data_IF_509543085964
#
_entry.id   IF_509543085964
#
_cell.length_a   1.000
_cell.length_b   1.000
_cell.length_c   1.000
_cell.angle_alpha   90.00
_cell.angle_beta   90.00
_cell.angle_gamma   90.00
#
_symmetry.space_group_name_H-M   'P 1'
#
loop_
_entity.id
_entity.type
_entity.pdbx_description
1 polymer ?
#
# COMPACT_ATOMS: atom_id res chain seq x y z
N UNK A 1 40.55 9.78 47.86
CA UNK A 1 40.85 9.90 46.33
C UNK A 1 39.97 9.06 45.72
N UNK A 2 38.52 8.76 45.72
CA UNK A 2 37.82 7.36 45.18
C UNK A 2 36.71 7.93 44.42
N UNK A 3 36.02 9.07 45.47
CA UNK A 3 34.56 9.74 44.86
C UNK A 3 34.75 10.91 44.06
N UNK A 4 35.62 11.13 43.10
CA UNK A 4 35.46 12.13 42.15
C UNK A 4 35.61 11.74 40.80
N UNK A 5 35.80 10.46 40.29
CA UNK A 5 35.46 9.71 39.31
C UNK A 5 34.27 9.18 38.79
N UNK A 6 33.46 8.89 39.59
CA UNK A 6 31.98 8.63 39.27
C UNK A 6 31.04 9.97 38.60
N UNK A 7 31.52 10.73 38.71
CA UNK A 7 30.53 12.10 38.57
C UNK A 7 30.56 12.26 37.26
N UNK A 8 31.81 12.53 36.46
CA UNK A 8 32.11 12.55 35.36
C UNK A 8 31.97 12.20 34.32
N UNK A 9 32.03 10.63 34.72
CA UNK A 9 31.45 9.41 33.75
C UNK A 9 29.68 9.24 34.02
N UNK A 10 29.00 9.95 34.49
CA UNK A 10 27.27 9.83 34.44
C UNK A 10 26.99 11.58 33.63
N UNK A 11 28.38 12.59 33.18
CA UNK A 11 27.73 13.41 32.35
C UNK A 11 28.13 12.95 31.14
N UNK A 12 29.45 11.94 30.66
CA UNK A 12 29.75 11.77 29.17
C UNK A 12 28.39 10.99 28.46
N UNK A 13 27.78 9.74 29.53
CA UNK A 13 26.48 8.97 29.14
C UNK A 13 25.37 9.68 28.47
N UNK A 14 25.30 10.91 29.30
CA UNK A 14 23.76 12.21 28.28
C UNK A 14 24.29 12.66 27.50
N UNK A 15 25.42 12.67 26.90
CA UNK A 15 25.55 13.65 25.42
C UNK A 15 25.52 12.55 24.40
N UNK A 16 25.47 11.21 24.92
CA UNK A 16 25.34 10.29 23.16
C UNK A 16 24.41 9.55 23.28
N UNK A 17 23.03 10.18 23.89
CA UNK A 17 21.84 9.30 24.11
C UNK A 17 20.49 10.49 22.94
N UNK A 18 21.10 11.23 22.72
CA UNK A 18 19.98 12.38 21.58
C UNK A 18 20.34 12.56 19.82
N UNK A 19 20.98 11.28 19.57
CA UNK A 19 20.90 11.00 17.83
C UNK A 19 20.30 9.53 17.33
N UNK A 20 18.91 9.28 17.87
CA UNK A 20 17.88 8.68 17.37
C UNK A 20 17.24 9.66 16.62
N UNK A 21 18.23 10.38 15.24
CA UNK A 21 17.23 10.93 13.79
C UNK A 21 16.59 9.55 13.65
N UNK A 22 15.22 9.08 14.18
CA UNK A 22 14.19 7.95 13.12
C UNK A 22 14.52 9.07 12.11
N UNK A 23 14.62 8.81 10.83
CA UNK A 23 14.18 8.97 9.53
C UNK A 23 12.62 9.06 9.39
N UNK A 24 12.23 10.30 9.95
CA UNK A 24 10.62 9.65 9.39
C UNK A 24 10.37 9.95 8.25
N UNK A 25 10.84 8.66 7.74
CA UNK A 25 10.20 8.60 6.02
C UNK A 25 8.69 9.37 6.31
N UNK A 26 8.50 10.41 5.05
CA UNK A 26 7.54 11.14 5.09
C UNK A 26 6.43 10.05 4.64
N UNK A 27 4.74 10.46 5.64
CA UNK A 27 4.08 8.85 5.65
C UNK A 27 3.43 9.11 3.92
N UNK A 28 3.49 8.01 4.16
CA UNK A 28 2.99 7.64 2.31
C UNK A 28 1.63 7.99 1.86
N UNK A 29 1.56 8.45 0.76
CA UNK A 29 0.28 9.22 0.44
C UNK A 29 0.20 8.98 -0.84
N UNK A 30 -1.14 7.64 -0.66
CA UNK A 30 -0.99 6.74 -1.86
C UNK A 30 -2.08 7.56 -2.31
N UNK A 31 -2.29 7.60 -3.90
CA UNK A 31 -3.18 6.98 -4.92
C UNK A 31 -3.71 5.97 -5.43
N UNK A 32 -4.65 5.74 -5.27
CA UNK A 32 -5.31 4.13 -5.70
C UNK A 32 -5.32 4.52 -6.95
N UNK A 33 -5.48 3.60 -8.24
CA UNK A 33 -5.61 4.52 -9.83
C UNK A 33 -6.75 3.14 -10.45
N UNK A 34 -7.30 1.67 -9.35
CA UNK A 34 -8.14 1.26 -9.55
C UNK A 34 -8.49 0.23 -8.73
N UNK A 35 -10.14 0.25 -8.38
CA UNK A 35 -11.01 -0.13 -7.25
C UNK A 35 -10.20 -1.36 -6.64
N UNK A 36 -9.68 -2.34 -7.18
CA UNK A 36 -9.15 -4.13 -6.52
C UNK A 36 -7.76 -3.09 -5.83
N UNK A 37 -7.19 -1.96 -5.89
CA UNK A 37 -6.17 -1.86 -4.83
C UNK A 37 -6.90 -0.86 -3.97
N UNK A 38 -7.42 -0.10 -4.42
CA UNK A 38 -8.38 0.87 -3.10
C UNK A 38 -9.35 -0.33 -2.36
N UNK A 39 -9.61 -1.58 -2.72
CA UNK A 39 -9.88 -2.41 -1.53
C UNK A 39 -9.12 -3.13 -0.81
N UNK A 40 -7.98 -3.22 -1.38
CA UNK A 40 -6.53 -3.92 -0.96
C UNK A 40 -6.03 -3.25 0.08
N UNK A 41 -5.92 -1.75 -0.23
CA UNK A 41 -5.44 -1.04 0.93
C UNK A 41 -5.79 -0.44 2.20
N UNK A 42 -7.41 -0.71 1.84
CA UNK A 42 -8.34 -0.35 2.76
C UNK A 42 -8.41 -1.86 3.87
N UNK A 43 -8.30 -2.64 3.03
CA UNK A 43 -8.57 -4.34 3.58
C UNK A 43 -7.14 -4.68 4.74
N UNK A 44 -5.95 -3.82 4.44
CA UNK A 44 -4.29 -4.21 4.77
C UNK A 44 -4.84 -3.15 6.06
N UNK A 45 -5.56 -1.84 6.40
CA UNK A 45 -5.87 -1.14 7.23
C UNK A 45 -4.89 0.21 6.83
N UNK A 46 -4.54 0.58 5.61
CA UNK A 46 -3.52 1.37 5.32
C UNK A 46 -4.56 2.71 4.08
N UNK A 47 -5.96 2.53 4.85
CA UNK A 47 -6.89 3.52 4.28
C UNK A 47 -6.64 4.64 4.09
N UNK A 48 -5.60 5.43 5.70
CA UNK A 48 -5.82 6.83 6.14
C UNK A 48 -4.42 6.95 4.89
N UNK A 49 -3.78 6.34 4.34
CA UNK A 49 -2.74 6.66 3.54
C UNK A 49 -3.11 6.93 2.23
N UNK A 50 -4.49 6.14 1.85
CA UNK A 50 -5.03 6.89 0.73
C UNK A 50 -5.76 8.40 0.49
N UNK A 51 -4.96 9.12 -0.42
CA UNK A 51 -5.46 10.27 -0.65
C UNK A 51 -5.95 10.69 -2.06
N UNK A 52 -6.29 10.05 -2.51
CA UNK A 52 -6.87 10.09 -3.62
C UNK A 52 -7.53 8.77 -4.13
N UNK A 53 -8.59 8.33 -5.58
CA UNK A 53 -9.26 6.82 -5.83
C UNK A 53 -9.86 7.25 -6.98
N UNK A 54 -9.52 6.33 -8.03
CA UNK A 54 -10.45 6.38 -8.90
C UNK A 54 -11.83 6.34 -8.84
N UNK A 55 -12.92 7.11 -10.03
CA UNK A 55 -13.69 7.30 -10.16
C UNK A 55 -14.90 5.81 -9.35
N UNK A 56 -14.97 4.72 -9.93
CA UNK A 56 -15.37 3.60 -9.22
C UNK A 56 -14.81 2.89 -8.13
N UNK A 57 -13.80 3.48 -6.90
CA UNK A 57 -13.51 2.96 -5.62
C UNK A 57 -14.45 3.38 -5.20
N UNK A 58 -15.83 2.67 -4.88
CA UNK A 58 -16.50 2.63 -3.87
C UNK A 58 -16.92 1.83 -2.99
N UNK A 59 -15.91 0.99 -2.68
CA UNK A 59 -15.75 0.05 -1.07
C UNK A 59 -14.13 0.45 -0.84
N UNK A 60 -14.28 -0.08 0.59
CA UNK A 60 -15.14 0.57 1.61
C UNK A 60 -15.89 1.58 1.65
N UNK A 61 -17.11 1.87 2.21
CA UNK A 61 -17.40 2.57 2.04
C UNK A 61 -16.40 4.26 2.57
N UNK A 62 -15.71 4.39 3.38
CA UNK A 62 -14.46 5.39 3.25
C UNK A 62 -14.20 5.58 2.51
N UNK A 63 -14.16 5.06 1.52
CA UNK A 63 -13.30 5.22 -0.14
C UNK A 63 -13.80 6.19 -0.40
N UNK A 64 -15.35 6.25 -0.47
CA UNK A 64 -16.27 7.35 -1.19
C UNK A 64 -15.86 8.62 -0.83
N UNK A 65 -15.40 9.10 0.45
CA UNK A 65 -14.71 10.01 0.60
C UNK A 65 -13.50 10.60 0.13
N UNK A 66 -12.78 9.77 -0.80
CA UNK A 66 -11.63 10.55 -1.14
C UNK A 66 -11.39 11.13 -2.60
N UNK A 67 -11.18 11.95 -2.89
CA UNK A 67 -10.80 13.01 -4.02
C UNK A 67 -11.53 11.77 -5.26
N UNK A 68 -11.70 12.01 -5.70
CA UNK A 68 -11.93 11.20 -7.70
C UNK A 68 -11.01 12.09 -8.70
N UNK A 69 -9.98 11.00 -9.53
CA UNK A 69 -8.91 11.23 -10.07
C UNK A 69 -9.26 10.68 -11.19
N UNK A 70 -10.70 10.40 -11.63
CA UNK A 70 -10.85 9.82 -13.11
C UNK A 70 -10.64 8.22 -12.96
N UNK A 71 -10.90 7.84 -13.98
CA UNK A 71 -10.78 6.31 -14.02
C UNK A 71 -9.65 5.80 -14.66
N UNK A 72 -10.52 5.73 -16.53
CA UNK A 72 -8.88 5.06 -17.36
C UNK A 72 -8.54 6.22 -18.29
N UNK A 73 -9.41 7.38 -17.75
CA UNK A 73 -8.51 9.06 -17.75
C UNK A 73 -8.32 9.56 -16.76
N UNK A 74 -7.13 9.83 -17.23
CA UNK A 74 -7.08 10.31 -15.26
C UNK A 74 -6.93 12.27 -15.48
N UNK A 75 -7.17 12.57 -14.05
CA UNK A 75 -6.81 14.17 -14.04
C UNK A 75 -5.58 14.62 -13.40
N UNK A 76 -4.80 14.66 -14.31
CA UNK A 76 -3.31 14.91 -13.55
C UNK A 76 -3.38 16.18 -12.86
N UNK A 77 -3.71 17.17 -13.51
CA UNK A 77 -3.52 18.75 -12.24
C UNK A 77 -4.55 17.82 -11.04
N UNK A 78 -5.36 17.11 -10.36
CA UNK A 78 -6.01 17.00 -9.52
C UNK A 78 -4.84 15.84 -8.92
N UNK A 79 -4.84 14.66 -9.53
CA UNK A 79 -3.26 13.75 -8.81
C UNK A 79 -2.08 14.80 -8.01
N UNK A 80 -1.88 15.88 -9.27
CA UNK A 80 -0.26 16.72 -8.54
C UNK A 80 -1.29 17.51 -7.39
N UNK A 81 -2.17 17.94 -7.50
CA UNK A 81 -2.84 18.94 -6.15
C UNK A 81 -2.71 18.17 -4.86
N UNK A 82 -3.48 16.86 -5.29
CA UNK A 82 -2.96 15.73 -3.79
C UNK A 82 -1.50 15.49 -3.37
N UNK A 83 -0.55 15.55 -3.90
CA UNK A 83 1.06 15.68 -3.67
C UNK A 83 1.33 14.23 -3.18
N UNK A 84 0.90 13.32 -4.07
CA UNK A 84 1.27 11.90 -3.82
C UNK A 84 2.80 11.59 -3.56
N UNK A 85 2.78 10.29 -2.87
CA UNK A 85 4.46 9.73 -3.20
C UNK A 85 4.50 8.12 -3.60
N UNK A 86 3.37 8.22 -3.76
CA UNK A 86 2.92 6.69 -4.58
C UNK A 86 1.83 6.95 -5.25
N UNK A 87 1.85 6.21 -6.65
CA UNK A 87 0.58 5.35 -7.37
C UNK A 87 1.00 3.93 -7.33
N UNK A 88 -0.46 3.54 -7.21
CA UNK A 88 -0.68 2.00 -7.49
C UNK A 88 -2.15 1.68 -8.15
N UNK A 89 -0.87 0.85 -9.23
CA UNK A 89 -1.68 0.28 -10.60
C UNK A 89 -2.17 -1.24 -10.29
N UNK A 90 -2.70 -1.71 -11.13
CA UNK A 90 -2.61 -3.25 -11.67
C UNK A 90 -3.08 -3.56 -12.87
N UNK A 91 -2.23 -4.83 -13.85
CA UNK A 91 -2.70 -5.05 -14.54
C UNK A 91 -2.71 -3.84 -15.76
N UNK A 92 -1.58 -3.34 -16.12
CA UNK A 92 -1.39 -2.21 -16.63
C UNK A 92 -2.61 -1.34 -16.85
N UNK A 93 -3.34 -1.21 -16.24
CA UNK A 93 -4.87 -0.40 -16.58
C UNK A 93 -4.47 1.48 -16.74
N UNK A 94 -3.45 1.26 -16.73
CA UNK A 94 -2.79 3.25 -16.71
C UNK A 94 -1.62 3.12 -17.39
N UNK A 95 -0.90 1.87 -17.57
CA UNK A 95 0.45 2.09 -18.58
C UNK A 95 0.84 2.95 -19.64
N UNK A 96 -0.15 4.23 -20.24
CA UNK A 96 -0.31 5.27 -21.15
C UNK A 96 0.31 6.13 -20.86
N UNK A 97 0.21 6.55 -19.09
CA UNK A 97 0.64 7.35 -18.20
C UNK A 97 2.10 7.10 -17.98
N UNK A 98 2.54 5.86 -17.88
CA UNK A 98 3.77 5.55 -17.42
C UNK A 98 5.57 6.45 -17.36
N UNK A 99 5.17 7.14 -18.75
CA UNK A 99 6.00 8.13 -19.03
C UNK A 99 5.90 9.18 -18.54
N UNK A 100 4.31 9.96 -18.44
CA UNK A 100 4.27 11.27 -18.06
C UNK A 100 4.74 11.07 -16.34
N UNK A 101 4.03 9.87 -15.54
CA UNK A 101 4.29 9.73 -14.24
C UNK A 101 5.95 9.84 -13.87
N UNK A 102 7.02 9.34 -14.57
CA UNK A 102 8.26 9.03 -14.40
C UNK A 102 8.93 10.61 -14.71
N UNK A 103 8.00 11.69 -15.79
CA UNK A 103 8.42 12.86 -16.42
C UNK A 103 8.10 14.14 -14.95
N UNK A 104 7.26 13.68 -14.21
CA UNK A 104 6.55 14.08 -12.93
C UNK A 104 7.37 14.24 -11.98
N UNK A 105 8.00 12.96 -11.87
CA UNK A 105 8.57 12.47 -10.56
C UNK A 105 7.75 11.85 -9.80
N UNK A 106 7.22 11.42 -10.25
CA UNK A 106 5.81 10.57 -9.68
C UNK A 106 6.19 8.99 -9.27
N UNK A 107 6.23 8.20 -8.50
CA UNK A 107 6.47 6.85 -8.23
C UNK A 107 5.37 5.91 -8.20
N UNK A 108 5.28 5.67 -9.65
CA UNK A 108 4.31 4.71 -9.85
C UNK A 108 4.67 3.08 -10.32
N UNK A 109 3.49 2.34 -9.22
CA UNK A 109 3.43 1.29 -9.27
C UNK A 109 2.96 0.36 -9.84
N UNK A 110 2.96 -0.50 -10.47
CA UNK A 110 2.37 -1.68 -11.29
C UNK A 110 2.13 -2.58 -10.70
N UNK A 111 1.43 -3.58 -10.48
CA UNK A 111 1.49 -5.06 -10.39
C UNK A 111 0.40 -5.52 -11.32
N UNK A 112 1.04 -6.78 -11.74
CA UNK A 112 0.62 -8.10 -12.47
C UNK A 112 -0.02 -9.18 -11.38
N UNK A 113 -1.18 -8.99 -11.32
CA UNK A 113 -2.14 -10.17 -10.60
C UNK A 113 -2.98 -10.71 -11.78
N UNK A 114 -3.24 -12.29 -12.49
CA UNK A 114 -3.97 -13.17 -12.90
C UNK A 114 -5.06 -14.03 -12.33
N UNK A 115 -3.89 -14.55 -11.10
CA UNK A 115 -4.31 -15.43 -10.31
C UNK A 115 -4.49 -15.23 -8.40
N UNK A 116 -5.10 -15.71 -7.97
CA UNK A 116 -5.69 -15.23 -6.41
C UNK A 116 -4.21 -15.81 -5.58
N UNK A 117 -3.33 -16.97 -5.73
CA UNK A 117 -2.37 -17.21 -4.94
C UNK A 117 -1.30 -16.31 -5.51
N UNK A 118 -1.28 -15.46 -5.99
CA UNK A 118 -0.27 -14.01 -6.07
C UNK A 118 -0.41 -13.05 -5.33
N UNK A 119 -2.00 -12.85 -5.17
CA UNK A 119 -2.28 -11.72 -3.77
C UNK A 119 -1.64 -11.46 -2.66
N UNK A 120 -0.92 -12.61 -2.30
CA UNK A 120 0.10 -12.43 -0.69
C UNK A 120 1.12 -11.72 -1.11
N UNK A 121 1.68 -12.05 -2.11
CA UNK A 121 3.25 -11.65 -2.83
C UNK A 121 2.78 -10.43 -2.73
N UNK A 122 1.88 -10.04 -3.88
CA UNK A 122 1.73 -8.34 -4.26
C UNK A 122 1.78 -7.43 -2.96
N UNK A 123 0.94 -7.70 -1.89
CA UNK A 123 0.70 -7.30 -0.72
C UNK A 123 2.05 -7.50 0.04
N UNK A 124 2.63 -8.44 0.18
CA UNK A 124 3.89 -7.98 0.98
C UNK A 124 5.09 -7.37 0.14
N UNK A 125 4.97 -7.44 -0.91
CA UNK A 125 5.73 -6.29 -1.80
C UNK A 125 5.35 -4.62 -1.85
N UNK A 126 4.20 -4.39 -1.88
CA UNK A 126 3.62 -3.11 -1.81
C UNK A 126 3.88 -2.52 -0.13
N UNK A 127 3.17 -3.53 0.55
CA UNK A 127 3.36 -2.61 2.29
C UNK A 127 5.23 -2.88 2.51
N UNK A 128 6.10 -3.86 2.16
CA UNK A 128 7.24 -3.21 2.20
C UNK A 128 7.70 -1.97 1.50
N UNK A 129 7.51 -1.36 0.22
CA UNK A 129 7.64 -0.19 -0.26
C UNK A 129 6.92 1.25 0.61
N UNK A 130 5.74 0.75 1.12
CA UNK A 130 5.01 2.13 1.98
C UNK A 130 5.82 1.76 3.59
N UNK A 131 7.11 0.81 3.57
CA UNK A 131 7.33 0.46 5.32
C UNK A 131 6.63 0.33 6.08
N UNK A 132 5.71 -0.50 5.76
CA UNK A 132 4.89 -1.26 6.87
C UNK A 132 4.69 -3.10 6.58
N UNK A 133 5.78 -3.75 6.40
CA UNK A 133 5.86 -4.97 6.33
C UNK A 133 4.98 -5.69 6.74
N UNK A 134 4.41 -5.25 8.04
CA UNK A 134 3.89 -6.37 8.97
C UNK A 134 2.36 -6.59 8.15
N UNK A 135 1.82 -5.56 7.73
CA UNK A 135 0.39 -5.34 7.42
C UNK A 135 0.55 -6.49 6.03
N UNK A 136 1.27 -6.96 5.40
CA UNK A 136 1.49 -7.17 4.02
C UNK A 136 1.68 -8.55 4.72
N UNK A 137 2.57 -9.16 5.44
CA UNK A 137 2.52 -10.58 6.08
C UNK A 137 0.80 -10.76 7.18
N UNK A 138 0.31 -9.87 7.60
CA UNK A 138 -0.96 -9.98 8.57
C UNK A 138 -1.51 -10.39 7.55
N UNK A 139 -2.15 -9.66 6.42
CA UNK A 139 -2.85 -10.07 5.09
C UNK A 139 -2.43 -11.52 4.11
N UNK A 140 -1.32 -11.59 4.46
CA UNK A 140 -0.76 -12.67 3.37
C UNK A 140 -1.05 -14.02 4.21
N UNK A 141 -1.19 -13.95 5.64
CA UNK A 141 -1.93 -15.24 6.47
C UNK A 141 -3.14 -15.42 6.74
N UNK A 142 -3.99 -14.59 6.69
CA UNK A 142 -5.26 -14.38 6.74
C UNK A 142 -5.72 -15.12 5.05
N UNK A 143 -5.14 -14.56 4.00
CA UNK A 143 -5.75 -14.87 3.22
C UNK A 143 -5.42 -16.30 3.00
N UNK A 144 -4.23 -16.77 3.25
CA UNK A 144 -4.02 -18.65 2.72
C UNK A 144 -4.69 -19.18 3.82
N UNK A 145 -5.01 -18.93 4.83
CA UNK A 145 -6.05 -19.30 5.88
C UNK A 145 -7.51 -19.78 5.04
N UNK A 146 -8.14 -18.57 4.84
CA UNK A 146 -9.51 -18.22 3.78
C UNK A 146 -9.26 -19.19 2.88
N UNK A 147 -8.41 -19.10 1.44
CA UNK A 147 -8.17 -19.74 0.67
C UNK A 147 -8.47 -21.56 1.05
N UNK A 148 -7.31 -21.89 2.07
CA UNK A 148 -7.37 -23.32 2.02
C UNK A 148 -8.46 -23.98 2.87
N UNK A 149 -9.50 -22.91 3.44
CA UNK A 149 -10.65 -22.92 4.02
C UNK A 149 -11.79 -23.60 3.13
N UNK A 150 -11.70 -22.50 2.12
CA UNK A 150 -12.54 -22.84 0.37
C UNK A 150 -12.31 -23.68 -0.36
N UNK A 151 -10.84 -24.19 -0.23
CA UNK A 151 -10.22 -25.44 -1.05
C UNK A 151 -11.16 -27.06 -1.03
N UNK A 152 -11.11 -26.65 0.19
CA UNK A 152 -11.88 -27.98 0.86
C UNK A 152 -13.32 -28.35 0.69
N UNK A 153 -13.85 -27.10 -0.21
CA UNK A 153 -15.55 -27.61 0.08
C UNK A 153 -15.60 -27.83 -1.79
N UNK A 154 -14.66 -27.93 -2.16
CA UNK A 154 -14.86 -28.27 -3.61
C UNK A 154 -16.14 -29.48 -4.20
N UNK A 155 -17.28 -28.48 -4.61
CA UNK A 155 -18.33 -29.56 -5.84
C UNK A 155 -17.86 -30.97 -6.19
N UNK A 156 -18.04 -31.75 -6.07
CA UNK A 156 -17.95 -32.79 -6.98
C UNK A 156 -18.48 -32.82 -8.66
N UNK A 157 -19.33 -31.77 -9.29
CA UNK A 157 -19.73 -31.84 -10.48
C UNK A 157 -18.88 -30.16 -10.43
N UNK A 158 -18.35 -30.47 -12.02
CA UNK A 158 -17.98 -29.35 -12.34
C UNK A 158 -18.56 -28.69 -14.08
N UNK A 159 -19.70 -27.94 -13.37
CA UNK A 159 -20.62 -27.74 -14.34
C UNK A 159 -20.13 -26.27 -15.10
N UNK A 160 -20.31 -26.09 -16.72
CA UNK A 160 -19.74 -25.44 -17.87
C UNK A 160 -20.81 -23.82 -17.03
N UNK A 161 -19.98 -22.87 -16.78
CA UNK A 161 -20.61 -21.85 -16.33
C UNK A 161 -20.25 -20.74 -17.27
N UNK A 162 -21.73 -19.83 -18.04
CA UNK A 162 -20.97 -18.89 -18.75
C UNK A 162 -21.26 -17.52 -17.63
N UNK A 163 -20.47 -16.44 -18.09
CA UNK A 163 -20.54 -14.96 -17.86
C UNK A 163 -21.00 -14.51 -18.95
N UNK A 164 -21.93 -14.24 -18.72
CA UNK A 164 -22.58 -12.98 -19.98
C UNK A 164 -21.36 -11.33 -19.42
#
# INVERSE_FOLDING_TARGET
MKKLFKSTLLLFCCLIALSSSSGATESARIISLVPSQTELLFHMGLGNLVVGTSDYCNYPEEARNRPRIGALELNIERIMSLRPTLLVDVNSMHKKYELLFAQLGLNYLNFTVTRLDQLPKMAEELTRIIGCPEKGLEFAMSWRKQTAEMTGQQSASMPKVYFE
#
